data_IF_269046414819
#
_entry.id   IF_269046414819
#
_cell.length_a   1.000
_cell.length_b   1.000
_cell.length_c   1.000
_cell.angle_alpha   90.00
_cell.angle_beta   90.00
_cell.angle_gamma   90.00
#
_symmetry.space_group_name_H-M   'P 1'
#
loop_
_entity.id
_entity.type
_entity.pdbx_description
1 polymer ?
#
# COMPACT_ATOMS: atom_id res chain seq x y z
N UNK A 1 -20.49 -0.08 -17.53
CA UNK A 1 -19.73 -0.08 -16.05
C UNK A 1 -20.75 -0.81 -15.19
N UNK A 2 -20.38 -1.38 -13.81
CA UNK A 2 -21.06 -1.72 -12.87
C UNK A 2 -20.50 -0.65 -11.44
N UNK A 3 -21.77 -0.24 -10.98
CA UNK A 3 -21.76 0.25 -9.82
C UNK A 3 -22.39 -0.47 -8.55
N UNK A 4 -21.81 -1.11 -7.56
CA UNK A 4 -22.49 -1.00 -6.43
C UNK A 4 -23.45 -0.49 -5.65
N UNK A 5 -24.85 -1.22 -5.46
CA UNK A 5 -25.70 -0.17 -4.74
C UNK A 5 -26.44 -0.29 -3.58
N UNK A 6 -25.66 -2.07 -3.28
CA UNK A 6 -26.16 -2.32 -1.91
C UNK A 6 -24.96 -3.14 -1.51
N UNK A 7 -24.48 -3.52 -0.12
CA UNK A 7 -23.41 -3.88 0.39
C UNK A 7 -24.05 -4.71 1.24
N UNK A 8 -23.67 -6.51 1.12
CA UNK A 8 -24.46 -7.16 2.29
C UNK A 8 -23.46 -7.20 3.70
N UNK A 9 -23.45 -5.92 4.49
CA UNK A 9 -22.67 -6.07 5.50
C UNK A 9 -23.62 -6.98 6.88
N UNK A 10 -23.09 -7.30 7.98
CA UNK A 10 -23.49 -8.57 9.04
C UNK A 10 -24.76 -7.21 9.71
N UNK A 11 -24.82 -6.42 9.66
CA UNK A 11 -26.58 -5.77 10.50
C UNK A 11 -27.04 -6.08 9.10
N UNK A 12 -27.08 -5.60 7.41
CA UNK A 12 -28.42 -6.35 6.92
C UNK A 12 -28.96 -7.63 6.62
N UNK A 13 -27.69 -8.08 6.83
CA UNK A 13 -27.77 -10.23 7.05
C UNK A 13 -28.26 -10.13 8.43
N UNK A 14 -27.90 -9.85 9.61
CA UNK A 14 -28.43 -10.16 10.79
C UNK A 14 -28.03 -11.77 11.16
N UNK A 15 -27.40 -12.22 10.71
CA UNK A 15 -26.68 -13.64 10.52
C UNK A 15 -27.32 -14.47 9.52
N UNK A 16 -28.15 -13.93 8.73
CA UNK A 16 -28.82 -14.50 7.66
C UNK A 16 -27.19 -15.25 7.04
N UNK A 17 -27.57 -16.44 5.79
CA UNK A 17 -26.76 -16.79 5.42
C UNK A 17 -26.41 -15.66 3.93
N UNK A 18 -25.21 -15.15 3.84
CA UNK A 18 -24.86 -14.43 2.13
C UNK A 18 -25.33 -15.67 1.45
N UNK A 19 -26.39 -14.90 0.28
CA UNK A 19 -26.95 -15.34 -0.62
C UNK A 19 -26.41 -14.81 -2.12
N UNK A 20 -26.13 -15.34 -3.09
CA UNK A 20 -25.54 -14.62 -4.50
C UNK A 20 -26.17 -13.71 -4.84
N UNK A 21 -26.72 -12.48 -5.58
CA UNK A 21 -27.62 -12.00 -6.36
C UNK A 21 -27.57 -12.31 -7.88
N UNK A 22 -28.89 -12.48 -8.41
CA UNK A 22 -28.65 -13.21 -10.12
C UNK A 22 -28.26 -11.26 -10.67
N UNK A 23 -28.75 -10.15 -10.01
CA UNK A 23 -28.36 -8.86 -10.59
C UNK A 23 -26.92 -8.71 -10.19
N UNK A 24 -26.19 -8.21 -11.31
CA UNK A 24 -25.01 -8.07 -11.73
C UNK A 24 -24.51 -6.82 -10.50
N UNK A 25 -24.87 -5.60 -9.87
CA UNK A 25 -25.12 -4.48 -9.54
C UNK A 25 -25.19 -4.96 -8.11
N UNK A 26 -26.01 -6.32 -8.19
CA UNK A 26 -25.86 -6.54 -6.41
C UNK A 26 -24.54 -7.15 -6.03
N UNK A 27 -24.38 -8.20 -6.81
CA UNK A 27 -22.80 -9.13 -6.51
C UNK A 27 -22.01 -8.24 -6.63
N UNK A 28 -21.90 -7.22 -7.14
CA UNK A 28 -20.71 -6.26 -6.90
C UNK A 28 -20.30 -5.74 -5.66
N UNK A 29 -21.31 -5.29 -4.91
CA UNK A 29 -21.31 -5.00 -3.62
C UNK A 29 -20.83 -6.24 -2.66
N UNK A 30 -20.79 -7.32 -2.98
CA UNK A 30 -19.75 -8.20 -1.98
C UNK A 30 -17.98 -8.09 -2.07
N UNK A 31 -17.83 -7.61 -3.45
CA UNK A 31 -16.51 -7.50 -3.41
C UNK A 31 -15.96 -6.09 -3.21
N UNK A 32 -16.39 -4.99 -3.12
CA UNK A 32 -16.28 -3.66 -2.50
C UNK A 32 -16.43 -3.11 -1.47
N UNK A 33 -16.30 -2.17 -1.22
CA UNK A 33 -16.95 -1.06 0.41
C UNK A 33 -16.40 0.56 -0.17
N UNK A 34 -16.85 0.60 -1.46
CA UNK A 34 -16.62 1.93 -1.70
C UNK A 34 -17.75 2.01 -3.00
N UNK A 35 -18.12 3.11 -3.79
CA UNK A 35 -19.06 3.47 -4.66
C UNK A 35 -17.84 4.06 -5.73
N UNK A 36 -16.66 4.60 -5.19
CA UNK A 36 -16.18 5.50 -6.29
C UNK A 36 -15.58 4.98 -6.99
N UNK A 37 -14.84 3.48 -6.50
CA UNK A 37 -14.04 2.72 -7.39
C UNK A 37 -14.77 1.74 -8.01
N UNK A 38 -14.51 1.82 -9.73
CA UNK A 38 -15.78 1.77 -10.48
C UNK A 38 -15.25 0.28 -11.69
N UNK A 39 -15.78 -0.33 -12.10
CA UNK A 39 -15.42 -1.39 -12.78
C UNK A 39 -15.87 -1.12 -13.99
N UNK A 40 -15.39 -0.97 -14.84
CA UNK A 40 -15.70 -0.77 -16.77
C UNK A 40 -15.29 -1.74 -17.64
N UNK A 41 -15.15 -1.53 -18.88
CA UNK A 41 -14.37 -1.72 -19.92
C UNK A 41 -12.80 -1.49 -20.15
N UNK A 42 -12.41 -2.52 -19.83
CA UNK A 42 -10.76 -2.45 -19.92
C UNK A 42 -9.96 -2.09 -18.38
N UNK A 43 -10.99 -2.60 -17.39
CA UNK A 43 -10.54 -2.53 -16.11
C UNK A 43 -9.78 -3.63 -15.44
N UNK A 44 -9.88 -4.73 -16.09
CA UNK A 44 -9.44 -5.62 -15.64
C UNK A 44 -8.27 -6.03 -16.40
N UNK A 45 -8.18 -5.56 -17.67
CA UNK A 45 -6.84 -5.48 -18.70
C UNK A 45 -5.73 -4.42 -17.85
N UNK A 46 -6.38 -3.42 -17.73
CA UNK A 46 -5.15 -2.71 -16.64
C UNK A 46 -4.74 -3.05 -15.56
N UNK A 47 -5.74 -3.48 -14.50
CA UNK A 47 -5.48 -4.48 -13.26
C UNK A 47 -4.89 -5.45 -13.30
N UNK A 48 -4.79 -6.38 -14.53
CA UNK A 48 -4.17 -7.31 -14.63
C UNK A 48 -2.63 -7.00 -14.73
N UNK A 49 -2.58 -5.97 -16.01
CA UNK A 49 -0.93 -5.35 -16.21
C UNK A 49 -0.28 -4.99 -15.07
N UNK A 50 -1.05 -4.27 -14.05
CA UNK A 50 -0.49 -3.29 -13.05
C UNK A 50 0.27 -4.86 -12.48
N UNK A 51 -0.61 -5.61 -12.16
CA UNK A 51 0.00 -6.93 -11.26
C UNK A 51 1.15 -7.50 -11.83
N UNK A 52 1.32 -7.67 -12.93
CA UNK A 52 2.59 -8.62 -14.13
C UNK A 52 3.40 -7.33 -14.00
N UNK A 53 3.14 -5.92 -13.86
CA UNK A 53 4.17 -5.26 -13.50
C UNK A 53 5.03 -5.72 -12.32
N UNK A 54 3.82 -5.43 -11.13
CA UNK A 54 4.48 -5.87 -10.16
C UNK A 54 5.22 -7.15 -9.62
N UNK A 55 4.96 -8.07 -10.72
CA UNK A 55 5.32 -9.49 -10.48
C UNK A 55 6.83 -9.68 -11.25
N UNK A 56 6.86 -8.67 -12.57
CA UNK A 56 8.21 -8.77 -12.86
C UNK A 56 9.34 -8.11 -12.27
N UNK A 57 8.92 -6.78 -11.19
CA UNK A 57 9.83 -6.47 -10.77
C UNK A 57 9.95 -7.24 -9.36
N UNK A 58 9.34 -7.95 -8.83
CA UNK A 58 9.63 -8.71 -8.02
C UNK A 58 10.13 -9.74 -8.64
N UNK A 59 10.42 -10.08 -10.03
CA UNK A 59 11.45 -11.40 -10.31
C UNK A 59 12.49 -10.75 -10.84
N UNK A 60 12.84 -9.81 -11.08
CA UNK A 60 13.99 -8.98 -10.99
C UNK A 60 15.19 -8.97 -9.91
N UNK A 61 14.10 -8.32 -8.72
CA UNK A 61 14.76 -8.47 -7.56
C UNK A 61 14.85 -9.53 -7.09
N UNK A 62 14.52 -10.67 -7.11
CA UNK A 62 14.82 -11.99 -6.73
C UNK A 62 15.64 -12.85 -7.40
N UNK A 63 16.18 -12.07 -9.07
CA UNK A 63 16.98 -12.50 -9.94
C UNK A 63 18.40 -11.98 -9.09
N UNK A 64 18.06 -10.79 -8.47
CA UNK A 64 19.45 -10.27 -7.57
C UNK A 64 19.81 -8.61 -8.49
N UNK A 65 19.00 -8.26 -8.85
CA UNK A 65 18.46 -6.59 -9.27
C UNK A 65 18.30 -5.95 -7.36
N UNK A 66 19.06 -4.79 -7.17
CA UNK A 66 18.99 -4.54 -6.01
C UNK A 66 17.86 -3.67 -5.64
N UNK A 67 17.39 -2.70 -6.93
CA UNK A 67 16.11 -2.27 -6.77
C UNK A 67 15.13 -2.32 -7.85
N UNK A 68 14.10 -2.61 -8.34
CA UNK A 68 12.41 -2.26 -9.36
C UNK A 68 11.85 -1.90 -8.61
N UNK A 69 11.32 -1.00 -10.41
CA UNK A 69 9.79 -0.10 -10.23
C UNK A 69 9.10 -0.68 -10.78
N UNK A 70 8.03 -0.67 -9.77
CA UNK A 70 6.82 -1.77 -10.82
C UNK A 70 6.16 -0.22 -10.80
N UNK A 71 5.65 0.46 -12.04
CA UNK A 71 5.01 1.79 -12.68
C UNK A 71 3.13 1.12 -12.47
N UNK A 72 2.66 0.45 -11.63
CA UNK A 72 1.83 -0.24 -11.44
C UNK A 72 0.57 1.28 -11.29
N UNK A 73 -0.48 0.80 -12.37
CA UNK A 73 -1.46 1.41 -12.86
C UNK A 73 -2.92 0.79 -13.13
N UNK A 74 -4.09 0.51 -12.22
CA UNK A 74 -4.60 1.37 -10.95
C UNK A 74 -3.77 0.54 -9.83
N UNK A 75 -3.55 1.60 -9.12
CA UNK A 75 -3.26 1.23 -7.39
C UNK A 75 -3.61 0.08 -6.88
N UNK A 76 -3.03 -0.66 -5.71
CA UNK A 76 -3.28 -1.92 -5.35
C UNK A 76 -3.55 -1.66 -3.72
N UNK A 77 -3.09 -0.91 -3.01
CA UNK A 77 -2.95 -1.24 -1.44
C UNK A 77 -4.27 -0.95 -0.69
N UNK A 78 -4.82 -0.50 -1.13
CA UNK A 78 -6.22 -0.57 -0.69
C UNK A 78 -7.54 -2.04 -0.89
N UNK A 79 -7.20 -2.55 -1.99
CA UNK A 79 -7.59 -3.97 -2.21
C UNK A 79 -7.26 -4.69 -1.22
N UNK A 80 -7.76 -5.18 -0.62
CA UNK A 80 -7.97 -6.38 0.57
C UNK A 80 -8.22 -7.77 -0.03
N UNK A 81 -8.36 -8.93 0.53
CA UNK A 81 -8.84 -10.69 0.15
C UNK A 81 -9.81 -10.61 0.00
N UNK A 82 -10.87 -10.01 0.41
CA UNK A 82 -12.43 -9.85 0.12
C UNK A 82 -13.00 -8.85 -0.61
N UNK A 83 -12.45 -7.44 -0.95
CA UNK A 83 -13.32 -6.55 -1.92
C UNK A 83 -11.78 -5.53 -2.25
N UNK A 84 -12.38 -5.10 -2.85
CA UNK A 84 -11.81 -3.42 -3.81
C UNK A 84 -12.22 -2.57 -3.27
N UNK A 85 -11.67 -1.05 -3.24
CA UNK A 85 -11.80 0.07 -2.74
C UNK A 85 -10.62 1.19 -2.79
N UNK A 86 -10.90 2.40 -2.77
CA UNK A 86 -9.97 3.35 -2.92
C UNK A 86 -9.45 3.28 -4.27
N UNK A 87 -9.86 3.12 -5.50
CA UNK A 87 -8.94 3.25 -6.62
C UNK A 87 -8.63 1.54 -7.23
N UNK A 88 -8.34 0.94 -6.37
CA UNK A 88 -7.64 -0.44 -6.05
C UNK A 88 -8.32 -1.15 -6.53
N UNK A 89 -8.06 -2.47 -7.38
CA UNK A 89 -8.76 -3.92 -7.43
C UNK A 89 -7.75 -5.11 -7.10
N UNK A 90 -6.43 -4.91 -7.25
CA UNK A 90 -5.65 -6.00 -6.90
C UNK A 90 -4.40 -5.34 -6.26
N UNK A 91 -3.99 -6.01 -5.04
CA UNK A 91 -3.13 -5.41 -4.22
C UNK A 91 -1.83 -5.57 -4.66
N UNK A 92 -1.01 -4.50 -5.56
CA UNK A 92 0.36 -5.17 -6.07
C UNK A 92 1.37 -5.52 -5.13
N UNK A 93 1.41 -4.64 -4.00
CA UNK A 93 2.53 -4.53 -3.46
C UNK A 93 2.20 -5.48 -2.48
N UNK A 94 1.33 -6.45 -2.47
CA UNK A 94 1.34 -7.65 -1.33
C UNK A 94 1.78 -8.95 -2.51
N UNK A 95 1.05 -8.59 -3.47
CA UNK A 95 1.61 -9.75 -4.83
C UNK A 95 3.63 -10.05 -5.17
N UNK A 96 3.77 -8.60 -5.00
CA UNK A 96 5.15 -8.39 -4.88
C UNK A 96 5.67 -9.08 -4.02
N UNK A 97 5.47 -9.08 -2.64
CA UNK A 97 5.47 -9.03 -1.35
C UNK A 97 5.40 -10.94 -1.15
N UNK A 98 4.34 -11.49 -1.61
CA UNK A 98 4.24 -13.07 -1.73
C UNK A 98 4.98 -13.73 -2.58
N UNK A 99 5.55 -12.86 -3.78
CA UNK A 99 6.52 -13.37 -4.81
C UNK A 99 7.69 -13.43 -4.61
N UNK A 100 7.86 -12.63 -3.67
CA UNK A 100 9.35 -12.26 -3.04
C UNK A 100 9.81 -13.24 -2.03
N UNK A 101 8.55 -13.91 -1.28
CA UNK A 101 8.49 -15.11 -0.41
C UNK A 101 8.69 -16.12 -1.30
N UNK A 102 8.08 -16.65 -2.21
CA UNK A 102 8.18 -17.62 -2.99
C UNK A 102 9.64 -17.73 -4.05
N UNK A 103 9.98 -16.69 -4.19
CA UNK A 103 11.54 -16.78 -4.52
C UNK A 103 12.38 -17.09 -3.70
N UNK A 104 12.50 -17.06 -2.45
CA UNK A 104 13.23 -18.08 -1.29
C UNK A 104 13.77 -16.68 0.36
N UNK A 105 12.71 -15.26 0.09
CA UNK A 105 13.21 -14.37 0.95
C UNK A 105 12.39 -15.12 2.11
N UNK A 106 12.91 -15.47 3.81
CA UNK A 106 12.06 -15.75 4.57
C UNK A 106 11.17 -14.99 5.45
N UNK A 107 11.67 -13.61 5.12
CA UNK A 107 10.72 -12.49 5.63
C UNK A 107 10.92 -11.56 4.83
N UNK A 108 10.09 -11.08 4.50
CA UNK A 108 9.52 -9.80 3.75
C UNK A 108 9.08 -8.50 4.73
N UNK A 109 9.45 -7.18 3.88
CA UNK A 109 8.91 -5.79 4.55
C UNK A 109 7.95 -5.45 3.65
N UNK A 110 6.99 -4.88 3.86
CA UNK A 110 6.26 -3.83 3.14
C UNK A 110 6.03 -2.53 3.98
N UNK A 111 6.53 -1.53 3.46
CA UNK A 111 6.39 -0.42 3.57
C UNK A 111 5.98 0.76 2.88
N UNK A 112 4.91 1.57 3.11
CA UNK A 112 3.80 2.08 3.06
C UNK A 112 4.18 3.68 3.39
N UNK A 113 4.91 4.34 1.99
CA UNK A 113 4.92 5.93 1.88
C UNK A 113 3.66 6.25 1.34
N UNK A 114 2.36 6.03 0.69
CA UNK A 114 0.93 6.64 0.50
C UNK A 114 0.80 7.30 1.30
N UNK A 115 -0.06 8.45 1.35
CA UNK A 115 -0.54 9.43 2.99
C UNK A 115 -2.07 8.54 3.04
N UNK A 116 -2.16 7.94 2.31
CA UNK A 116 -3.90 7.16 2.96
C UNK A 116 -3.30 5.66 3.65
N UNK A 117 -3.65 5.17 4.79
CA UNK A 117 -3.56 4.18 4.98
C UNK A 117 -3.75 2.41 4.00
N UNK A 118 -2.87 2.00 4.00
CA UNK A 118 -2.54 0.70 3.43
C UNK A 118 -3.58 -0.53 3.72
N UNK A 119 -4.89 0.09 3.78
CA UNK A 119 -6.05 -1.19 4.21
C UNK A 119 -5.71 -2.30 3.68
N UNK A 120 -5.88 -2.78 2.67
CA UNK A 120 -5.96 -3.89 2.17
C UNK A 120 -5.02 -4.86 2.36
N UNK A 121 -3.38 -3.91 2.14
CA UNK A 121 -2.18 -4.58 2.66
C UNK A 121 -1.88 -5.53 3.53
N UNK A 122 -2.73 -4.04 4.63
CA UNK A 122 -2.69 -4.74 6.21
C UNK A 122 -3.51 -6.25 6.39
N UNK A 123 -4.66 -6.08 5.72
CA UNK A 123 -5.91 -7.31 5.77
C UNK A 123 -5.21 -7.98 5.18
N UNK A 124 -4.32 -8.48 3.95
CA UNK A 124 -3.49 -9.30 3.57
C UNK A 124 -2.67 -10.62 4.25
N UNK A 125 -1.83 -9.41 5.42
CA UNK A 125 -0.89 -9.97 6.26
C UNK A 125 -1.07 -10.05 7.63
N UNK A 126 -2.35 -9.74 8.33
CA UNK A 126 -2.67 -9.32 9.64
C UNK A 126 -2.37 -10.41 10.46
N UNK A 127 -2.87 -11.25 10.15
CA UNK A 127 -2.58 -12.76 10.84
C UNK A 127 -0.95 -13.19 10.67
N UNK A 128 -0.13 -12.97 9.71
CA UNK A 128 0.83 -13.39 9.29
C UNK A 128 2.02 -12.35 10.11
N UNK A 129 2.77 -13.40 10.46
CA UNK A 129 4.34 -13.11 10.64
C UNK A 129 5.23 -12.87 9.50
N UNK A 130 4.87 -13.63 8.78
CA UNK A 130 6.66 -13.80 7.83
C UNK A 130 6.62 -12.48 6.62
N UNK A 131 5.36 -11.65 6.61
CA UNK A 131 5.63 -10.28 6.00
C UNK A 131 5.27 -9.34 7.04
N UNK A 132 6.20 -7.98 7.10
CA UNK A 132 6.02 -7.24 7.74
C UNK A 132 5.01 -6.16 7.12
N UNK A 133 3.85 -5.11 7.86
CA UNK A 133 3.89 -4.27 6.97
C UNK A 133 4.02 -2.98 7.97
N UNK A 134 4.41 -1.97 7.58
CA UNK A 134 4.16 -0.53 7.86
C UNK A 134 4.12 0.87 7.14
N UNK A 135 3.12 1.00 7.77
CA UNK A 135 2.73 2.64 6.96
C UNK A 135 2.37 3.70 7.88
N UNK A 136 2.86 4.73 7.37
CA UNK A 136 2.89 6.22 7.91
C UNK A 136 1.72 6.73 6.86
N UNK A 137 0.76 7.18 7.01
CA UNK A 137 -0.72 8.11 6.69
C UNK A 137 -1.03 9.28 7.31
N UNK A 138 -2.34 9.77 6.48
CA UNK A 138 -3.08 10.65 7.57
C UNK A 138 -3.79 10.38 8.62
N UNK A 139 -3.99 10.35 9.59
CA UNK A 139 -4.51 10.06 10.73
C UNK A 139 -6.16 10.21 10.03
N UNK A 140 -6.82 8.47 9.60
CA UNK A 140 -7.97 8.59 9.84
C UNK A 140 -8.50 8.82 10.87
N UNK A 141 -8.82 9.35 11.88
CA UNK A 141 -9.69 10.09 13.17
C UNK A 141 -9.59 10.97 12.51
N UNK A 142 -8.71 12.10 12.13
CA UNK A 142 -9.06 13.36 11.79
C UNK A 142 -9.72 13.33 10.16
N UNK A 143 -10.67 12.19 9.69
CA UNK A 143 -11.62 12.34 9.04
C UNK A 143 -10.84 11.90 7.31
N UNK A 144 -9.89 11.25 7.47
CA UNK A 144 -9.05 11.00 6.17
C UNK A 144 -9.54 9.32 5.59
N UNK A 145 -9.27 8.90 4.27
CA UNK A 145 -9.85 7.87 4.00
C UNK A 145 -8.74 6.55 4.70
N UNK A 146 -9.16 5.60 5.18
CA UNK A 146 -10.38 4.91 4.60
C UNK A 146 -10.79 4.70 6.06
N UNK A 147 -10.83 5.61 6.76
CA UNK A 147 -11.48 6.57 7.80
C UNK A 147 -11.80 5.42 9.09
N UNK A 148 -11.62 4.06 9.06
CA UNK A 148 -12.48 2.87 9.75
C UNK A 148 -10.90 2.19 10.32
N UNK A 149 -9.70 2.18 9.61
CA UNK A 149 -9.12 1.25 9.89
C UNK A 149 -7.69 2.26 9.75
N UNK A 150 -6.36 2.21 10.52
CA UNK A 150 -5.18 2.67 10.15
C UNK A 150 -4.77 3.18 11.60
N UNK A 151 -5.39 2.98 12.85
CA UNK A 151 -5.34 3.42 13.62
C UNK A 151 -3.93 2.40 14.67
N UNK A 152 -3.03 3.95 15.37
CA UNK A 152 -2.03 2.80 15.77
C UNK A 152 -2.15 1.99 17.18
N UNK A 153 -3.51 1.56 17.27
CA UNK A 153 -3.35 0.45 18.24
C UNK A 153 -3.63 -1.12 17.50
N UNK A 154 -3.68 -1.06 16.49
CA UNK A 154 -3.66 -2.26 14.81
C UNK A 154 -2.41 -2.68 14.77
N UNK A 155 -2.44 -3.83 15.75
CA UNK A 155 -0.42 -4.20 16.11
C UNK A 155 -0.40 -5.81 15.08
N UNK A 156 -1.48 -6.61 14.33
CA UNK A 156 -1.77 -7.84 14.00
C UNK A 156 -2.69 -8.73 14.55
N UNK A 157 -2.38 -9.82 13.90
CA UNK A 157 -3.10 -11.04 15.21
C UNK A 157 -2.39 -12.11 15.00
N UNK A 158 -2.39 -13.61 15.94
CA UNK A 158 -2.17 -14.51 16.17
C UNK A 158 -0.45 -14.25 15.99
N UNK A 159 0.09 -15.52 14.70
CA UNK A 159 1.59 -15.06 14.24
C UNK A 159 2.24 -13.83 14.23
N UNK A 160 1.31 -12.91 13.07
CA UNK A 160 1.51 -11.56 12.87
C UNK A 160 1.12 -10.64 14.10
N UNK A 161 1.40 -10.71 15.21
CA UNK A 161 1.23 -9.98 16.68
C UNK A 161 2.84 -9.43 15.97
N UNK A 162 2.95 -7.93 16.00
CA UNK A 162 3.98 -7.45 16.16
C UNK A 162 4.43 -6.96 14.51
N UNK A 163 3.60 -7.65 13.83
CA UNK A 163 4.24 -7.65 12.52
C UNK A 163 3.26 -6.53 11.45
N UNK A 164 2.50 -5.77 12.48
CA UNK A 164 2.07 -4.41 11.65
C UNK A 164 1.94 -3.12 12.59
N UNK A 165 1.84 -2.18 11.92
CA UNK A 165 2.61 -1.01 12.39
C UNK A 165 2.16 0.27 11.94
N UNK A 166 1.13 0.99 12.25
CA UNK A 166 0.26 1.86 11.74
C UNK A 166 0.71 3.39 13.12
N UNK A 167 1.43 4.24 11.66
CA UNK A 167 1.62 5.47 12.07
C UNK A 167 0.58 6.76 11.46
N UNK A 168 -0.15 6.92 12.07
CA UNK A 168 -1.19 7.89 11.62
C UNK A 168 -0.88 9.31 12.04
N UNK A 169 -0.45 10.21 11.37
CA UNK A 169 0.03 12.08 11.48
C UNK A 169 -1.03 13.08 11.41
N UNK A 170 -0.45 13.73 11.92
CA UNK A 170 -2.10 14.75 12.00
C UNK A 170 -1.52 15.64 10.74
N UNK A 171 -2.46 15.95 10.44
CA UNK A 171 -2.64 17.12 9.20
C UNK A 171 -1.80 17.58 8.97
N UNK A 172 -1.12 18.02 7.82
CA UNK A 172 0.09 19.09 7.92
C UNK A 172 1.46 18.79 8.44
N UNK A 173 1.38 17.43 9.08
CA UNK A 173 2.82 17.00 9.11
C UNK A 173 3.82 17.19 7.94
N UNK A 174 4.77 18.19 8.47
CA UNK A 174 6.03 17.94 7.58
C UNK A 174 7.11 17.15 7.29
N UNK A 175 7.61 17.67 6.74
CA UNK A 175 9.40 16.67 6.15
C UNK A 175 10.09 16.07 7.90
N UNK A 176 10.10 16.67 9.07
CA UNK A 176 10.72 16.25 9.80
C UNK A 176 10.62 15.17 10.48
N UNK A 177 8.71 15.35 10.69
CA UNK A 177 8.05 14.17 11.74
C UNK A 177 7.68 13.34 10.72
N UNK A 178 7.46 13.70 9.32
CA UNK A 178 7.25 12.20 8.15
C UNK A 178 8.44 11.68 8.43
N UNK A 179 9.70 11.94 8.84
CA UNK A 179 10.91 11.09 8.07
C UNK A 179 11.19 10.84 9.68
N UNK A 180 11.04 11.09 11.08
CA UNK A 180 10.84 10.73 12.28
C UNK A 180 9.97 9.09 12.42
N UNK A 181 9.23 9.47 11.40
CA UNK A 181 7.89 8.04 11.49
C UNK A 181 8.60 7.14 10.50
N UNK A 182 9.43 7.43 9.10
CA UNK A 182 9.76 6.63 8.32
C UNK A 182 11.21 5.82 9.17
N UNK A 183 11.76 6.80 10.04
CA UNK A 183 13.19 6.10 11.01
C UNK A 183 12.37 4.98 11.73
N UNK A 184 11.19 5.20 12.70
CA UNK A 184 10.49 4.12 13.20
C UNK A 184 10.35 3.39 12.72
N UNK A 185 9.59 3.17 11.47
CA UNK A 185 9.44 2.00 10.02
C UNK A 185 10.66 0.81 10.32
N UNK A 186 11.98 2.08 9.77
CA UNK A 186 13.24 1.27 9.28
C UNK A 186 13.83 0.41 10.54
N UNK A 187 13.57 1.18 11.81
CA UNK A 187 14.24 0.34 13.08
C UNK A 187 13.31 -1.06 13.31
N UNK A 188 11.77 -1.09 13.45
CA UNK A 188 10.56 -2.48 13.12
C UNK A 188 11.25 -3.05 11.43
N UNK A 189 11.70 -2.91 10.94
CA UNK A 189 12.20 -3.81 9.54
C UNK A 189 13.50 -4.36 9.80
N UNK A 190 14.30 -3.60 10.48
CA UNK A 190 15.83 -3.84 11.29
C UNK A 190 15.34 -5.01 12.13
N UNK A 191 14.62 -4.74 12.82
CA UNK A 191 14.47 -5.89 14.12
C UNK A 191 13.21 -7.32 13.60
N UNK A 192 12.02 -7.23 12.79
CA UNK A 192 11.76 -7.61 11.73
C UNK A 192 12.87 -9.05 11.04
N UNK A 193 13.53 -8.56 10.52
CA UNK A 193 15.01 -9.36 9.72
C UNK A 193 14.19 -9.12 8.20
N UNK A 194 13.87 -8.51 7.71
CA UNK A 194 13.38 -8.98 6.08
C UNK A 194 14.91 -9.21 5.49
N UNK A 195 13.94 -9.78 4.71
CA UNK A 195 15.39 -10.39 3.62
C UNK A 195 15.45 -9.12 2.34
N UNK A 196 13.54 -8.49 2.19
CA UNK A 196 13.69 -8.45 0.72
C UNK A 196 13.01 -7.34 1.12
N UNK A 197 12.36 -6.22 0.75
CA UNK A 197 11.84 -4.84 1.01
C UNK A 197 10.50 -4.82 -0.49
N UNK A 198 9.48 -4.25 -0.43
CA UNK A 198 8.12 -3.72 -1.25
C UNK A 198 7.81 -1.91 -0.49
N UNK A 199 8.51 -1.35 -0.98
CA UNK A 199 7.80 0.10 -0.88
C UNK A 199 6.56 0.79 -1.77
N UNK A 200 5.17 0.46 -0.86
CA UNK A 200 4.41 0.97 -1.52
C UNK A 200 4.86 2.68 -1.17
N UNK A 201 4.74 2.74 -2.83
CA UNK A 201 5.38 4.29 -3.31
C UNK A 201 4.27 5.10 -3.53
N UNK A 202 3.09 6.09 -2.73
CA UNK A 202 2.36 6.94 -2.77
C UNK A 202 3.02 8.55 -2.90
N UNK A 203 2.49 9.35 -3.98
CA UNK A 203 3.52 10.80 -3.73
C UNK A 203 2.58 11.54 -3.44
N UNK A 204 0.99 11.02 -2.69
CA UNK A 204 0.13 11.86 -2.09
C UNK A 204 0.27 12.47 -1.39
N UNK A 205 1.47 12.42 -0.30
CA UNK A 205 1.97 12.96 0.70
C UNK A 205 2.77 14.58 0.34
N UNK A 206 2.85 14.98 -0.69
CA UNK A 206 3.47 16.08 -1.15
C UNK A 206 2.32 17.01 -0.91
N UNK A 207 3.14 18.04 -0.72
CA UNK A 207 3.18 19.35 -0.25
C UNK A 207 2.09 20.07 -0.89
N UNK A 208 2.04 19.69 -2.61
CA UNK A 208 1.30 20.16 -3.61
C UNK A 208 0.01 19.23 -3.95
N UNK A 209 0.47 17.92 -3.02
CA UNK A 209 -1.16 17.11 -4.08
C UNK A 209 -2.77 17.26 -3.17
N UNK A 210 -3.70 17.24 -3.84
CA UNK A 210 -4.78 17.78 -3.45
C UNK A 210 -5.59 16.61 -2.44
N UNK A 211 -5.18 15.71 -2.31
CA UNK A 211 -5.56 14.29 -1.94
C UNK A 211 -5.02 13.93 -0.72
N UNK A 212 -4.52 14.64 -0.29
CA UNK A 212 -3.68 14.71 1.66
C UNK A 212 -3.60 15.97 2.12
N UNK A 213 -3.48 16.35 3.30
CA UNK A 213 -3.05 17.38 4.15
C UNK A 213 -1.64 17.15 4.34
N UNK A 214 -0.53 16.28 4.02
CA UNK A 214 0.56 16.27 4.39
C UNK A 214 1.02 17.36 3.96
N UNK A 215 2.62 17.54 3.93
CA UNK A 215 3.27 18.74 3.26
C UNK A 215 4.63 18.29 3.56
N UNK A 216 4.87 17.02 2.50
CA UNK A 216 6.54 16.27 2.19
C UNK A 216 6.94 17.11 0.82
N UNK A 217 8.14 17.19 0.54
CA UNK A 217 9.25 17.60 0.02
C UNK A 217 9.28 16.62 -0.81
N UNK A 218 10.29 16.81 -2.09
CA UNK A 218 10.72 15.71 -2.93
C UNK A 218 12.40 15.16 -2.08
N UNK A 219 12.70 16.88 -1.14
CA UNK A 219 14.17 16.07 -0.51
C UNK A 219 13.53 14.63 0.62
N UNK A 220 12.65 14.94 1.27
CA UNK A 220 12.12 13.98 2.55
C UNK A 220 11.92 12.85 1.71
N UNK A 221 11.08 12.62 0.43
CA UNK A 221 11.17 11.27 -0.29
C UNK A 221 12.17 10.84 -0.79
N UNK A 222 13.00 11.38 -1.05
CA UNK A 222 14.55 10.94 -1.25
C UNK A 222 15.10 10.43 -0.24
N UNK A 223 15.05 11.30 0.97
CA UNK A 223 16.15 10.67 2.56
C UNK A 223 15.02 9.54 2.75
N UNK A 224 13.84 9.66 2.74
CA UNK A 224 13.01 8.58 3.09
C UNK A 224 12.95 7.01 2.40
N UNK A 225 13.31 7.10 0.95
CA UNK A 225 13.75 6.05 0.64
C UNK A 225 14.89 5.71 0.19
N UNK A 226 16.03 6.41 0.39
CA UNK A 226 17.28 5.98 0.70
C UNK A 226 17.74 5.59 2.05
N UNK A 227 16.77 5.92 3.36
CA UNK A 227 16.43 5.11 4.70
C UNK A 227 16.09 3.53 4.26
N UNK A 228 15.42 3.72 3.78
CA UNK A 228 14.61 2.27 3.42
C UNK A 228 15.38 1.41 2.81
N UNK A 229 16.06 1.89 1.84
CA UNK A 229 16.88 1.14 0.52
C UNK A 229 17.97 -0.03 1.46
N UNK A 230 18.21 1.27 2.73
CA UNK A 230 19.81 0.40 3.39
C UNK A 230 19.12 -0.95 3.77
N UNK A 231 18.14 -1.27 4.20
CA UNK A 231 17.63 -2.53 5.02
C UNK A 231 17.61 -3.63 4.01
N UNK A 232 17.70 -3.76 2.13
CA UNK A 232 17.67 -4.74 1.64
C UNK A 232 17.16 -4.73 0.22
N UNK A 233 17.03 -5.37 -0.55
CA UNK A 233 16.70 -5.47 -1.87
C UNK A 233 15.47 -4.90 -2.10
N UNK A 234 14.65 -4.04 -3.05
CA UNK A 234 13.40 -3.38 -2.68
C UNK A 234 13.02 -3.85 -4.36
N UNK A 235 11.72 -3.56 -4.40
CA UNK A 235 10.42 -3.22 -5.18
C UNK A 235 9.70 -2.21 -4.85
N UNK A 236 10.07 -1.47 -5.64
CA UNK A 236 9.22 -0.02 -5.49
C UNK A 236 7.76 -0.15 -6.04
N UNK A 237 6.48 -0.07 -5.42
CA UNK A 237 4.98 -0.25 -6.26
C UNK A 237 4.29 0.91 -6.43
N UNK A 238 4.54 1.72 -7.54
CA UNK A 238 3.42 3.22 -7.81
C UNK A 238 2.01 2.59 -6.92
N UNK A 239 1.64 3.61 -5.90
CA UNK A 239 -0.12 3.68 -5.39
C UNK A 239 -0.19 5.20 -5.85
N UNK A 240 -1.07 5.92 -4.68
CA UNK A 240 -1.58 7.17 -5.35
C UNK A 240 -0.70 8.17 -5.78
N UNK A 241 -0.74 9.84 -5.91
CA UNK A 241 -0.03 10.62 -6.63
C UNK A 241 -0.76 11.15 -7.76
N UNK A 242 -1.78 12.57 -7.26
CA UNK A 242 -2.66 13.11 -8.35
C UNK A 242 -1.98 14.64 -8.49
N UNK A 243 -1.37 15.19 -7.78
CA UNK A 243 -0.53 16.27 -8.62
C UNK A 243 0.40 15.98 -9.60
N UNK A 244 -0.61 15.63 -11.23
CA UNK A 244 0.31 15.49 -11.95
C UNK A 244 1.27 16.00 -12.95
N UNK A 245 1.18 17.60 -12.19
CA UNK A 245 2.61 18.07 -12.16
C UNK A 245 3.50 17.85 -11.77
N UNK A 246 3.65 17.79 -10.48
CA UNK A 246 5.12 17.35 -9.24
C UNK A 246 5.31 15.54 -9.90
N UNK A 247 4.17 15.15 -10.22
CA UNK A 247 4.62 13.72 -9.28
C UNK A 247 5.87 13.05 -9.97
N UNK A 248 6.41 13.26 -10.99
CA UNK A 248 7.64 12.81 -11.86
C UNK A 248 8.71 13.30 -11.59
N UNK A 249 9.01 13.99 -10.75
CA UNK A 249 9.61 14.50 -9.90
C UNK A 249 9.89 14.00 -8.84
N UNK A 250 8.94 14.19 -7.98
CA UNK A 250 8.54 13.57 -6.59
C UNK A 250 9.03 11.47 -7.02
N UNK A 251 8.46 10.83 -7.93
CA UNK A 251 9.16 9.81 -8.26
C UNK A 251 10.50 10.01 -8.45
N UNK A 252 10.72 10.42 -9.40
CA UNK A 252 12.69 10.44 -9.23
C UNK A 252 13.34 10.86 -8.44
N UNK A 253 12.85 12.05 -7.68
CA UNK A 253 13.87 11.96 -6.26
C UNK A 253 14.18 10.24 -5.23
N UNK A 254 12.42 9.47 -5.10
CA UNK A 254 12.01 8.61 -4.11
C UNK A 254 12.99 7.56 -4.86
N UNK A 255 13.28 7.23 -6.28
CA UNK A 255 14.40 6.45 -6.41
C UNK A 255 15.54 6.62 -6.79
N UNK A 256 15.93 8.30 -6.66
CA UNK A 256 17.31 8.75 -6.60
C UNK A 256 17.68 8.11 -5.34
N UNK A 257 17.18 8.06 -4.24
CA UNK A 257 17.37 7.67 -2.73
C UNK A 257 17.52 6.21 -2.63
N UNK A 258 16.59 5.17 -3.18
CA UNK A 258 16.39 3.78 -3.22
C UNK A 258 17.62 3.51 -3.33
N UNK A 259 17.87 4.04 -4.73
CA UNK A 259 19.24 3.54 -5.24
C UNK A 259 20.50 3.67 -5.20
N UNK A 260 20.42 5.30 -4.26
CA UNK A 260 21.97 5.76 -3.51
C UNK A 260 22.31 5.01 -2.80
N UNK A 261 21.34 4.21 -1.62
CA UNK A 261 21.66 3.37 -0.79
C UNK A 261 22.48 2.12 -1.43
N UNK A 262 22.72 2.09 -2.46
CA UNK A 262 24.04 0.70 -2.97
C UNK A 262 24.62 1.46 -2.76
N UNK A 263 26.06 0.56 -1.73
CA UNK A 263 27.64 0.61 -1.91
C UNK A 263 28.27 0.60 -4.02
#
# INVERSE_FOLDING_TARGET
>A
RVVPYVFPTAGLLSGLPLRSPTALHGRVGRFCYDTMTLVGPGTWRAVRAAADTALTAADLVAGGARAAYALCRPPGHHAGPAGHGGSCYLNNAAIAAQALRQAGAERVAVVDLDAHHGNGTQAIFYGRGDVYVGSLHVDPGAGWFPHYVGYAGERGSGEGLHANRNLPLAPGTCDSAWLEAVDVVCEDVAAHGAEALVVSLGLDAAASDPESPLRVSADAYRQAAERIGLHGPAVAVQEGGYDLAAIGELVVAALGGLWAASP
#
